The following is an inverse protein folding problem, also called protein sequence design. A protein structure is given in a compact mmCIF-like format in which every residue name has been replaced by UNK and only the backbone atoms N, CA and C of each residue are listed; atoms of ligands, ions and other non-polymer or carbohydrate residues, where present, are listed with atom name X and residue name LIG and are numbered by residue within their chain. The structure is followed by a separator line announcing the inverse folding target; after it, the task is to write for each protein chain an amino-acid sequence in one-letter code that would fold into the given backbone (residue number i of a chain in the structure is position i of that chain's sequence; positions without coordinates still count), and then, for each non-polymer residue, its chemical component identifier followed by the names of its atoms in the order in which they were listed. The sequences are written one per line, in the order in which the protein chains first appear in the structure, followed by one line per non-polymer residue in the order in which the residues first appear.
data_IF_088182711998
#
_entry.id   IF_088182711998
#
_cell.length_a   1.000
_cell.length_b   1.000
_cell.length_c   1.000
_cell.angle_alpha   90.00
_cell.angle_beta   90.00
_cell.angle_gamma   90.00
#
_symmetry.space_group_name_H-M   'P 1'
#
loop_
_entity.id
_entity.type
_entity.pdbx_description
1 polymer ?
#
# COMPACT_ATOMS: atom_id res chain seq x y z
N UNK A 1 28.57 33.47 -23.09
CA UNK A 1 29.04 32.17 -23.05
C UNK A 1 29.80 32.32 -21.50
N UNK A 2 29.09 31.39 -20.41
CA UNK A 2 29.53 31.41 -18.89
C UNK A 2 30.16 30.35 -18.84
N UNK A 3 31.33 31.22 -18.53
CA UNK A 3 32.79 30.28 -17.57
C UNK A 3 32.51 29.60 -16.30
N UNK A 4 31.47 28.65 -16.55
CA UNK A 4 31.43 27.66 -15.64
C UNK A 4 32.42 26.28 -15.96
N UNK A 5 33.54 26.57 -16.05
CA UNK A 5 34.72 25.82 -16.04
C UNK A 5 34.52 24.40 -15.52
N UNK A 6 33.94 23.14 -16.07
CA UNK A 6 34.87 22.40 -16.17
C UNK A 6 35.26 21.53 -14.52
N UNK A 7 34.76 21.56 -13.62
CA UNK A 7 34.53 21.16 -12.86
C UNK A 7 34.44 19.39 -12.51
N UNK A 8 34.51 18.26 -12.97
CA UNK A 8 34.38 16.93 -13.33
C UNK A 8 33.03 16.99 -12.29
N UNK A 9 31.71 16.60 -12.19
CA UNK A 9 30.64 16.63 -11.05
C UNK A 9 31.20 15.10 -10.89
N UNK A 10 31.87 14.27 -9.77
CA UNK A 10 32.13 13.56 -8.96
C UNK A 10 30.61 13.12 -9.10
N UNK A 11 30.83 11.43 -8.76
CA UNK A 11 29.88 10.21 -8.73
C UNK A 11 28.78 10.80 -7.53
N UNK A 12 27.29 10.78 -8.62
CA UNK A 12 26.40 11.39 -8.07
C UNK A 12 25.29 10.33 -8.75
N UNK A 13 24.08 10.54 -8.11
CA UNK A 13 23.11 9.77 -8.45
C UNK A 13 21.97 10.26 -9.53
N UNK A 14 21.45 9.62 -10.17
CA UNK A 14 21.19 9.86 -11.59
C UNK A 14 19.62 8.99 -11.80
N UNK A 15 18.65 9.66 -11.76
CA UNK A 15 17.11 8.53 -12.26
C UNK A 15 17.17 8.50 -13.82
N UNK A 16 17.93 7.44 -14.33
CA UNK A 16 17.12 7.32 -15.60
C UNK A 16 15.45 7.43 -16.29
N UNK A 17 15.26 7.88 -17.41
CA UNK A 17 13.92 7.93 -18.19
C UNK A 17 13.21 6.04 -18.15
N UNK A 18 12.89 5.45 -17.80
CA UNK A 18 12.14 4.01 -17.95
C UNK A 18 11.03 4.13 -19.26
N UNK A 19 10.76 5.05 -19.82
CA UNK A 19 9.63 5.24 -20.88
C UNK A 19 8.14 5.22 -20.37
N UNK A 20 7.24 5.42 -21.40
CA UNK A 20 5.91 5.49 -20.87
C UNK A 20 5.28 4.48 -20.07
N UNK A 21 5.47 2.96 -20.40
CA UNK A 21 5.27 1.98 -20.08
C UNK A 21 5.58 1.48 -18.65
N UNK A 22 6.81 1.94 -18.20
CA UNK A 22 7.28 1.38 -17.14
C UNK A 22 7.24 3.27 -16.20
N UNK A 23 6.66 4.11 -16.73
CA UNK A 23 6.01 5.06 -15.69
C UNK A 23 5.03 5.11 -15.31
N UNK A 24 3.81 4.23 -16.34
CA UNK A 24 2.59 3.91 -15.92
C UNK A 24 2.35 2.47 -15.19
N UNK A 25 3.11 1.59 -15.69
CA UNK A 25 3.76 0.30 -14.54
C UNK A 25 4.31 0.82 -12.92
N UNK A 26 4.64 1.42 -12.90
CA UNK A 26 5.35 2.02 -11.91
C UNK A 26 3.96 3.03 -11.04
N UNK A 27 3.45 3.62 -11.46
CA UNK A 27 2.46 4.65 -11.12
C UNK A 27 1.30 3.56 -10.40
N UNK A 28 1.04 2.66 -11.09
CA UNK A 28 0.04 1.67 -11.14
C UNK A 28 0.19 0.81 -10.01
N UNK A 29 1.58 -0.10 -9.85
CA UNK A 29 1.98 -0.23 -8.75
C UNK A 29 1.86 0.41 -7.14
N UNK A 30 2.31 1.54 -7.20
CA UNK A 30 2.30 2.49 -6.44
C UNK A 30 1.10 2.71 -5.61
N UNK A 31 -0.08 3.29 -6.38
CA UNK A 31 -1.55 3.49 -6.83
C UNK A 31 -2.25 2.27 -5.92
N UNK A 32 -1.59 1.13 -6.05
CA UNK A 32 -2.93 -0.53 -5.78
C UNK A 32 -2.24 -0.81 -4.27
N UNK A 33 -0.78 -0.69 -3.56
CA UNK A 33 -0.28 -0.26 -2.56
C UNK A 33 -1.51 0.37 -1.69
N UNK A 34 -1.74 1.18 -2.21
CA UNK A 34 -2.30 2.56 -1.29
C UNK A 34 -4.24 1.57 -1.57
N UNK A 35 -4.37 0.86 -2.51
CA UNK A 35 -6.03 0.59 -2.69
C UNK A 35 -5.29 -0.46 -1.33
N UNK A 36 -4.32 -1.51 -1.99
CA UNK A 36 -4.64 -2.61 -0.91
C UNK A 36 -4.33 -2.03 0.53
N UNK A 37 -4.20 -1.07 1.06
CA UNK A 37 -4.56 -0.36 2.58
C UNK A 37 -5.85 0.23 2.60
N UNK A 38 -6.88 0.90 1.73
CA UNK A 38 -7.93 0.75 1.92
C UNK A 38 -8.79 -0.31 2.03
N UNK A 39 -8.68 -1.50 0.64
CA UNK A 39 -8.85 -2.64 1.22
C UNK A 39 -8.88 -3.15 2.78
N UNK A 40 -7.73 -2.94 3.52
CA UNK A 40 -7.45 -3.05 4.78
C UNK A 40 -8.07 -2.66 5.96
N UNK A 41 -8.37 -1.39 5.43
CA UNK A 41 -9.70 -0.09 6.29
C UNK A 41 -11.04 -0.44 6.00
N UNK A 42 -11.61 -1.35 4.62
CA UNK A 42 -12.43 -1.67 4.74
C UNK A 42 -12.69 -2.84 5.43
N UNK A 43 -12.05 -3.94 5.72
CA UNK A 43 -11.95 -5.18 6.05
C UNK A 43 -12.00 -5.32 7.79
N UNK A 44 -11.25 -3.53 8.10
CA UNK A 44 -11.76 -3.84 9.61
C UNK A 44 -12.96 -2.51 10.03
N UNK A 45 -13.82 -1.94 8.89
CA UNK A 45 -15.13 -1.86 8.74
C UNK A 45 -16.03 -2.72 8.56
N UNK A 46 -15.72 -4.23 8.11
CA UNK A 46 -16.71 -4.93 7.65
C UNK A 46 -16.58 -5.90 9.51
N UNK A 47 -15.28 -6.28 9.95
CA UNK A 47 -15.76 -6.55 11.25
C UNK A 47 -15.97 -5.90 12.03
N UNK A 48 -16.01 -4.12 12.24
CA UNK A 48 -16.73 -3.68 13.11
C UNK A 48 -17.91 -3.45 12.78
N UNK A 49 -18.47 -3.15 11.65
CA UNK A 49 -19.99 -3.33 10.89
C UNK A 49 -20.78 -4.63 11.59
N UNK A 50 -19.96 -5.85 11.18
CA UNK A 50 -20.34 -7.47 11.42
C UNK A 50 -21.22 -7.52 12.84
N UNK A 51 -19.85 -7.16 13.88
CA UNK A 51 -20.00 -7.43 15.49
C UNK A 51 -21.29 -6.00 16.03
N UNK A 52 -21.42 -5.32 15.53
CA UNK A 52 -22.55 -4.24 15.84
C UNK A 52 -23.82 -4.61 15.20
N UNK A 53 -24.34 -5.03 14.33
CA UNK A 53 -24.95 -5.83 14.12
C UNK A 53 -25.69 -6.88 14.74
N UNK A 54 -24.83 -8.29 14.76
CA UNK A 54 -24.94 -9.23 15.59
C UNK A 54 -25.02 -9.32 16.91
N UNK A 55 -24.48 -7.93 17.25
CA UNK A 55 -24.62 -7.51 18.93
C UNK A 55 -25.95 -6.70 19.42
N UNK A 56 -27.10 -6.16 18.44
CA UNK A 56 -27.97 -5.83 18.50
C UNK A 56 -27.99 -4.32 19.02
N UNK A 57 -26.69 -3.69 18.85
CA UNK A 57 -26.55 -2.36 19.02
C UNK A 57 -27.03 -1.31 18.17
N UNK A 58 -27.69 -1.65 17.07
CA UNK A 58 -27.97 -0.19 16.33
C UNK A 58 -29.50 0.07 16.62
N UNK A 59 -30.01 -0.61 17.31
CA UNK A 59 -31.43 -0.31 18.10
C UNK A 59 -32.58 -0.49 17.15
N UNK A 60 -32.51 -0.73 16.03
CA UNK A 60 -33.45 -1.20 14.76
C UNK A 60 -33.45 -2.36 13.99
N UNK A 61 -33.95 -4.09 14.61
CA UNK A 61 -33.81 -5.08 14.13
C UNK A 61 -33.55 -5.22 12.62
N UNK A 62 -34.48 -4.40 11.75
CA UNK A 62 -34.36 -4.03 10.30
C UNK A 62 -33.23 -3.35 9.80
N UNK A 63 -32.68 -2.31 10.48
CA UNK A 63 -30.95 -2.04 10.13
C UNK A 63 -30.13 -2.80 10.41
N UNK A 64 -30.26 -3.62 11.74
CA UNK A 64 -28.81 -4.85 11.96
C UNK A 64 -29.05 -6.21 11.15
N UNK A 65 -30.54 -6.41 10.44
CA UNK A 65 -30.28 -7.53 9.48
C UNK A 65 -29.77 -6.72 8.31
N UNK A 66 -29.82 -5.79 8.16
CA UNK A 66 -29.28 -5.09 6.47
C UNK A 66 -28.00 -5.01 6.83
N UNK A 67 -27.22 -4.51 7.64
CA UNK A 67 -26.05 -4.25 8.40
C UNK A 67 -25.23 -5.93 8.00
N UNK A 68 -25.58 -6.80 8.79
CA UNK A 68 -25.29 -7.80 9.19
C UNK A 68 -24.92 -8.46 7.38
N UNK A 69 -26.08 -8.59 6.62
CA UNK A 69 -26.03 -8.91 5.07
C UNK A 69 -25.17 -8.28 4.42
N UNK A 70 -24.99 -6.96 4.75
CA UNK A 70 -24.07 -5.77 4.04
C UNK A 70 -22.27 -6.32 4.13
N UNK A 71 -22.47 -6.71 5.37
CA UNK A 71 -20.68 -7.08 6.19
C UNK A 71 -20.77 -8.55 5.95
N UNK A 72 -21.44 -9.37 5.81
CA UNK A 72 -21.04 -10.61 5.49
C UNK A 72 -21.13 -11.08 3.29
N UNK A 73 -21.88 -10.53 2.61
CA UNK A 73 -21.46 -10.08 1.15
C UNK A 73 -20.13 -9.59 1.07
N UNK A 74 -20.10 -8.00 1.43
CA UNK A 74 -18.74 -7.27 1.47
C UNK A 74 -17.48 -8.36 1.90
N UNK A 75 -17.21 -9.45 2.78
CA UNK A 75 -16.25 -10.25 2.93
C UNK A 75 -16.02 -11.19 1.75
N UNK A 76 -16.94 -11.38 1.03
CA UNK A 76 -16.91 -11.48 -0.58
C UNK A 76 -16.26 -10.84 -1.37
N UNK A 77 -16.97 -9.71 -1.97
CA UNK A 77 -16.17 -8.94 -2.59
C UNK A 77 -14.98 -7.80 -1.99
N UNK A 78 -14.71 -8.35 -1.07
CA UNK A 78 -13.19 -7.99 0.00
C UNK A 78 -12.13 -8.48 -0.54
N UNK A 79 -12.58 -10.45 -0.40
CA UNK A 79 -11.52 -10.87 -0.64
C UNK A 79 -11.24 -10.83 -2.49
N UNK A 80 -12.17 -11.07 -3.28
CA UNK A 80 -12.10 -11.05 -4.65
C UNK A 80 -11.64 -9.71 -5.44
N UNK A 81 -11.66 -8.61 -4.57
CA UNK A 81 -10.53 -7.50 -4.56
C UNK A 81 -9.32 -7.20 -4.20
N UNK A 82 -9.56 -7.94 -3.42
CA UNK A 82 -7.74 -8.25 -2.51
C UNK A 82 -6.90 -9.00 -3.30
N UNK A 83 -7.19 -10.25 -3.89
CA UNK A 83 -6.86 -10.83 -5.04
C UNK A 83 -6.45 -10.61 -6.19
N UNK A 84 -7.32 -9.84 -6.81
CA UNK A 84 -7.40 -9.17 -8.03
C UNK A 84 -6.58 -7.88 -8.04
N UNK A 85 -6.70 -7.15 -6.97
CA UNK A 85 -5.64 -6.11 -6.55
C UNK A 85 -3.90 -6.44 -6.40
N UNK A 86 -4.14 -7.54 -5.86
CA UNK A 86 -2.60 -8.34 -5.17
C UNK A 86 -2.00 -8.60 -6.41
N UNK A 87 -2.57 -9.23 -7.48
CA UNK A 87 -2.38 -9.69 -8.16
C UNK A 87 -2.01 -8.91 -9.34
N UNK A 88 -2.68 -7.37 -10.02
CA UNK A 88 -2.23 -6.52 -10.40
C UNK A 88 -0.62 -5.90 -9.91
N UNK A 89 -0.84 -5.78 -8.75
CA UNK A 89 0.00 -5.18 -7.93
C UNK A 89 1.48 -5.96 -8.25
N UNK A 90 1.31 -7.29 -8.26
CA UNK A 90 2.20 -7.79 -8.27
C UNK A 90 3.56 -8.00 -9.42
N UNK A 91 2.23 -8.27 -10.64
CA UNK A 91 2.42 -7.95 -12.01
C UNK A 91 3.27 -6.50 -12.64
N UNK A 92 2.36 -5.47 -11.84
CA UNK A 92 2.80 -4.37 -12.06
C UNK A 92 4.25 -3.31 -11.77
N UNK A 93 4.45 -4.41 -10.59
CA UNK A 93 5.79 -4.59 -9.72
C UNK A 93 6.75 -4.87 -10.93
N UNK A 94 6.70 -6.07 -11.19
CA UNK A 94 7.48 -6.99 -11.96
C UNK A 94 7.70 -6.20 -13.27
N UNK A 95 6.37 -5.55 -13.89
CA UNK A 95 6.59 -4.91 -15.20
C UNK A 95 8.05 -3.48 -15.09
N UNK A 96 7.53 -2.91 -13.88
CA UNK A 96 8.55 -1.74 -13.08
C UNK A 96 9.81 -2.54 -13.34
N UNK A 97 9.98 -3.11 -12.66
CA UNK A 97 11.31 -4.15 -12.47
C UNK A 97 11.80 -3.87 -13.86
N UNK A 98 11.56 -5.03 -15.02
CA UNK A 98 11.73 -5.08 -16.51
C UNK A 98 12.15 -3.78 -17.11
N UNK A 99 10.93 -2.66 -17.36
CA UNK A 99 11.05 -1.65 -17.37
C UNK A 99 12.72 -0.72 -16.81
N UNK A 100 12.79 -0.74 -15.86
CA UNK A 100 13.90 -0.11 -15.55
C UNK A 100 15.65 -0.91 -15.80
N UNK A 101 15.26 -1.94 -15.75
CA UNK A 101 16.81 -2.86 -15.99
C UNK A 101 16.71 -2.29 -17.76
N UNK A 102 15.35 -2.57 -18.38
CA UNK A 102 15.87 -2.28 -19.63
C UNK A 102 16.32 -0.55 -20.15
N UNK A 103 15.85 -0.15 -19.26
CA UNK A 103 16.38 1.60 -19.67
C UNK A 103 17.94 1.68 -19.03
N UNK A 104 17.84 1.12 -18.02
CA UNK A 104 19.29 1.61 -17.80
C UNK A 104 20.65 0.14 -19.09
N UNK A 105 19.77 -0.32 -19.57
CA UNK A 105 20.91 -1.31 -20.36
C UNK A 105 20.72 0.33 -21.54
N UNK A 106 19.54 0.40 -21.83
CA UNK A 106 19.72 1.24 -22.99
C UNK A 106 20.40 2.75 -22.59
N UNK A 107 20.52 3.34 -21.52
CA UNK A 107 21.27 4.24 -20.98
C UNK A 107 22.50 3.87 -21.34
N UNK A 108 23.55 3.10 -20.46
CA UNK A 108 24.70 2.47 -20.90
C UNK A 108 25.09 2.51 -22.20
N UNK A 109 24.40 1.75 -23.55
CA UNK A 109 24.15 1.72 -24.21
C UNK A 109 24.67 3.32 -25.61
N UNK A 110 23.91 4.14 -24.73
CA UNK A 110 23.79 5.75 -25.43
C UNK A 110 25.04 6.35 -25.00
N UNK A 111 25.63 5.72 -24.12
CA UNK A 111 27.03 6.74 -23.49
C UNK A 111 26.66 7.13 -22.68
N UNK A 112 25.64 6.74 -21.51
CA UNK A 112 25.76 7.69 -20.30
C UNK A 112 27.11 7.54 -19.68
N UNK A 113 26.95 8.69 -18.62
CA UNK A 113 28.38 9.00 -17.82
C UNK A 113 28.14 8.02 -16.62
N UNK A 114 29.50 7.49 -16.52
CA UNK A 114 30.01 6.46 -15.71
C UNK A 114 29.72 7.30 -14.37
N UNK A 115 30.11 8.43 -14.25
CA UNK A 115 29.68 9.48 -12.73
C UNK A 115 28.62 9.41 -12.63
N UNK A 116 27.28 9.24 -13.52
CA UNK A 116 25.80 9.53 -13.26
C UNK A 116 25.49 8.11 -13.05
N UNK A 117 25.62 7.80 -11.57
CA UNK A 117 25.17 6.27 -11.10
C UNK A 117 23.56 6.44 -10.69
N UNK A 118 22.93 5.27 -11.85
CA UNK A 118 21.72 4.73 -11.18
C UNK A 118 20.95 4.64 -10.24
N UNK A 119 19.67 5.98 -9.93
CA UNK A 119 19.08 5.90 -8.84
C UNK A 119 18.83 4.99 -7.54
N UNK A 120 19.09 4.78 -6.58
CA UNK A 120 18.92 3.67 -5.80
C UNK A 120 17.94 2.75 -6.21
N UNK A 121 17.04 3.53 -5.95
CA UNK A 121 15.43 2.41 -6.46
C UNK A 121 15.58 2.07 -7.48
N UNK A 122 16.26 2.08 -8.88
CA UNK A 122 16.64 1.79 -10.54
C UNK A 122 17.82 0.73 -9.49
N UNK A 123 18.54 0.95 -8.55
CA UNK A 123 19.66 0.00 -8.24
C UNK A 123 18.82 -1.20 -7.63
N UNK A 124 17.88 -1.26 -7.20
CA UNK A 124 17.25 -2.14 -5.90
C UNK A 124 17.06 -2.83 -7.17
N UNK A 125 16.12 -2.48 -7.89
CA UNK A 125 15.48 -2.79 -9.13
C UNK A 125 16.19 -4.18 -9.83
N UNK A 126 17.36 -3.81 -10.05
CA UNK A 126 18.53 -4.44 -11.12
C UNK A 126 19.11 -5.68 -10.05
N UNK A 127 19.33 -5.31 -8.46
CA UNK A 127 19.74 -6.13 -7.73
C UNK A 127 19.09 -7.26 -6.55
N UNK A 128 18.29 -6.61 -6.26
CA UNK A 128 17.15 -7.71 -6.00
C UNK A 128 17.13 -9.25 -6.81
N UNK A 129 16.47 -9.99 -6.02
CA UNK A 129 15.70 -10.95 -6.86
C UNK A 129 14.77 -11.02 -8.14
N UNK A 130 14.39 -11.40 -8.83
CA UNK A 130 13.30 -10.73 -10.24
C UNK A 130 12.12 -11.33 -9.63
N UNK A 131 11.12 -10.75 -9.48
CA UNK A 131 9.84 -10.69 -9.83
C UNK A 131 9.31 -11.44 -8.01
N UNK A 132 10.29 -10.93 -7.21
CA UNK A 132 9.58 -11.49 -5.60
C UNK A 132 8.48 -11.28 -5.49
N UNK A 133 8.05 -10.17 -5.61
CA UNK A 133 6.33 -10.62 -5.61
C UNK A 133 5.66 -10.96 -6.27
N UNK A 134 5.91 -11.40 -7.31
CA UNK A 134 5.06 -12.14 -7.62
C UNK A 134 5.40 -13.77 -7.32
N UNK A 135 5.76 -14.31 -7.05
CA UNK A 135 6.65 -15.21 -6.34
C UNK A 135 5.83 -15.77 -5.23
N UNK A 136 5.98 -14.28 -4.71
CA UNK A 136 5.42 -13.87 -2.62
C UNK A 136 4.03 -14.19 -2.83
N UNK A 137 3.37 -13.73 -3.84
CA UNK A 137 1.96 -13.53 -4.48
C UNK A 137 1.54 -15.32 -4.72
N UNK A 138 2.43 -15.98 -5.76
CA UNK A 138 2.05 -17.26 -6.01
C UNK A 138 1.95 -18.10 -5.08
N UNK A 139 3.38 -18.42 -3.92
CA UNK A 139 3.21 -19.11 -3.20
C UNK A 139 2.42 -18.60 -2.04
N UNK A 140 2.53 -17.85 -1.62
CA UNK A 140 1.54 -17.59 -0.91
C UNK A 140 0.27 -18.08 -1.43
N UNK A 141 -0.55 -17.45 -2.08
CA UNK A 141 -1.93 -18.23 -2.53
C UNK A 141 -1.74 -19.93 -2.68
N UNK A 142 -0.69 -20.16 -3.06
CA UNK A 142 -0.91 -21.41 -3.36
C UNK A 142 -0.88 -22.36 -1.47
N UNK A 143 0.05 -21.90 -0.63
CA UNK A 143 -0.02 -22.25 0.57
C UNK A 143 -1.38 -22.40 1.30
N UNK A 144 -1.84 -20.76 0.80
CA UNK A 144 -2.91 -20.82 1.70
C UNK A 144 -4.05 -21.67 1.27
N UNK A 145 -4.68 -21.54 -0.16
CA UNK A 145 -5.61 -22.30 -1.00
C UNK A 145 -5.34 -24.00 -0.39
N UNK A 146 -4.02 -24.01 -0.60
CA UNK A 146 -3.69 -25.37 -0.49
C UNK A 146 -3.89 -26.07 1.19
N UNK A 147 -4.27 -25.26 1.98
CA UNK A 147 -4.74 -25.67 3.33
C UNK A 147 -6.05 -25.72 3.64
N UNK A 148 -7.03 -24.42 2.85
CA UNK A 148 -8.30 -24.45 2.65
C UNK A 148 -8.79 -25.73 1.73
N UNK A 149 -7.94 -26.16 0.67
CA UNK A 149 -8.28 -27.76 -0.13
C UNK A 149 -8.12 -28.92 0.44
N UNK A 150 -7.20 -28.49 1.92
CA UNK A 150 -6.98 -29.40 2.75
C UNK A 150 -8.52 -30.07 3.80
N UNK A 151 -8.49 -28.78 4.37
CA UNK A 151 -9.67 -28.77 5.20
C UNK A 151 -10.83 -28.52 4.58
N UNK A 152 -11.35 -28.55 3.24
CA UNK A 152 -12.71 -28.77 2.67
C UNK A 152 -12.07 -30.30 2.13
N UNK A 153 -10.90 -31.08 1.72
CA UNK A 153 -10.85 -32.36 1.72
C UNK A 153 -11.28 -33.31 3.15
N UNK A 154 -10.82 -32.79 4.27
CA UNK A 154 -11.34 -33.24 5.67
C UNK A 154 -12.78 -33.34 6.23
N UNK A 155 -13.67 -32.40 5.39
CA UNK A 155 -14.64 -31.87 5.86
C UNK A 155 -15.63 -32.84 4.82
N UNK A 156 -15.41 -32.79 3.55
CA UNK A 156 -15.67 -34.01 2.80
C UNK A 156 -15.41 -35.14 2.68
N UNK A 157 -14.79 -35.87 3.33
CA UNK A 157 -14.75 -37.12 4.15
C UNK A 157 -15.63 -37.49 5.22
N UNK A 158 -16.18 -36.53 5.86
CA UNK A 158 -17.00 -36.53 7.13
C UNK A 158 -18.43 -36.77 6.76
N UNK A 159 -18.69 -35.57 6.18
CA UNK A 159 -19.80 -34.97 5.66
C UNK A 159 -20.60 -35.49 4.17
N UNK A 160 -19.97 -35.42 3.20
CA UNK A 160 -20.25 -36.35 1.92
C UNK A 160 -20.82 -35.56 1.58
N UNK A 161 -20.95 -34.20 1.27
CA UNK A 161 -21.57 -32.83 0.49
C UNK A 161 -20.57 -32.72 -1.05
N UNK A 162 -21.82 -32.84 -2.07
CA UNK A 162 -21.44 -32.33 -3.44
C UNK A 162 -20.90 -31.14 -3.29
N UNK A 163 -21.44 -29.98 -2.46
CA UNK A 163 -20.69 -28.97 -2.48
C UNK A 163 -19.27 -28.74 -1.94
N UNK A 164 -19.28 -30.02 -0.86
CA UNK A 164 -17.32 -29.45 -0.38
C UNK A 164 -17.02 -30.48 -1.20
N UNK A 165 -16.77 -30.83 -1.92
CA UNK A 165 -15.72 -31.56 -3.10
C UNK A 165 -15.57 -30.48 -4.03
N UNK A 166 -16.38 -30.10 -4.28
CA UNK A 166 -16.45 -28.50 -5.05
C UNK A 166 -15.49 -27.35 -4.52
N UNK A 167 -15.20 -27.19 -3.79
CA UNK A 167 -15.01 -26.15 -2.93
C UNK A 167 -13.57 -27.10 -3.20
N UNK A 168 -13.40 -27.98 -2.33
CA UNK A 168 -11.95 -28.75 -2.16
C UNK A 168 -11.11 -28.67 -3.07
N UNK A 169 -11.82 -29.18 -4.68
CA UNK A 169 -11.18 -29.41 -5.85
C UNK A 169 -10.82 -27.60 -6.29
N UNK A 170 -11.74 -26.91 -6.04
CA UNK A 170 -11.81 -25.56 -6.84
C UNK A 170 -10.16 -25.32 -5.95
N UNK A 171 -10.05 -25.55 -4.30
CA UNK A 171 -9.17 -24.78 -3.55
C UNK A 171 -7.67 -25.48 -3.99
N UNK A 172 -7.70 -26.88 -4.46
CA UNK A 172 -6.67 -27.39 -4.65
C UNK A 172 -6.44 -27.32 -6.34
N UNK A 173 -7.24 -27.30 -7.33
CA UNK A 173 -7.14 -26.80 -8.75
C UNK A 173 -6.06 -25.04 -8.09
N UNK A 174 -6.73 -24.56 -7.93
CA UNK A 174 -6.21 -22.88 -7.65
C UNK A 174 -4.58 -23.02 -7.04
N UNK A 175 -4.80 -23.44 -5.98
CA UNK A 175 -3.36 -24.40 -5.30
C UNK A 175 -2.51 -24.64 -6.03
N UNK A 176 -2.60 -25.22 -7.44
CA UNK A 176 -1.97 -26.39 -8.10
C UNK A 176 -1.48 -24.55 -9.17
N UNK A 177 -2.06 -24.08 -9.63
CA UNK A 177 -2.35 -22.99 -10.83
C UNK A 177 -1.30 -21.92 -10.03
N UNK A 178 -1.20 -21.20 -8.31
CA UNK A 178 -0.21 -20.54 -7.97
C UNK A 178 1.01 -20.98 -7.40
N UNK A 179 1.43 -22.30 -7.10
CA UNK A 179 2.50 -23.25 -7.17
C UNK A 179 3.01 -23.29 -8.61
N UNK A 180 2.42 -23.52 -9.99
CA UNK A 180 3.02 -22.98 -11.04
C UNK A 180 3.62 -22.02 -11.57
N UNK A 181 2.76 -20.68 -11.31
CA UNK A 181 3.35 -19.60 -11.53
C UNK A 181 4.14 -19.18 -10.17
N UNK A 182 4.38 -19.45 -9.25
CA UNK A 182 5.39 -19.33 -7.87
C UNK A 182 7.21 -20.29 -8.49
N UNK A 183 6.60 -21.24 -9.15
CA UNK A 183 8.32 -22.04 -9.67
C UNK A 183 8.39 -21.73 -11.18
N UNK A 184 7.09 -21.37 -11.80
CA UNK A 184 7.67 -20.37 -13.28
C UNK A 184 8.82 -18.62 -12.93
N UNK A 185 8.01 -18.35 -11.99
CA UNK A 185 8.90 -16.91 -11.29
C UNK A 185 10.41 -17.31 -11.24
N UNK A 186 10.69 -18.41 -10.40
CA UNK A 186 12.01 -18.75 -9.67
C UNK A 186 12.76 -19.15 -11.30
N UNK A 187 12.52 -19.91 -12.15
CA UNK A 187 12.95 -20.94 -13.01
C UNK A 187 13.35 -19.67 -14.24
N UNK A 188 12.37 -19.00 -14.97
CA UNK A 188 12.18 -18.92 -16.02
C UNK A 188 13.00 -17.51 -16.10
N UNK A 189 12.48 -16.57 -15.12
CA UNK A 189 12.65 -15.08 -15.09
C UNK A 189 14.01 -14.40 -14.57
N UNK A 190 14.77 -15.20 -13.69
CA UNK A 190 16.30 -15.07 -13.34
C UNK A 190 17.33 -14.85 -14.37
N UNK A 191 16.81 -15.95 -15.15
CA UNK A 191 18.01 -15.95 -16.81
C UNK A 191 18.21 -14.50 -17.62
N UNK A 192 17.37 -14.05 -17.88
CA UNK A 192 16.65 -13.12 -18.53
C UNK A 192 17.32 -11.28 -17.72
N UNK A 193 17.12 -11.61 -16.29
CA UNK A 193 17.53 -10.56 -15.25
C UNK A 193 18.86 -10.54 -15.30
N UNK A 194 19.80 -11.50 -14.93
CA UNK A 194 20.82 -11.56 -14.82
C UNK A 194 21.81 -11.34 -16.09
N UNK A 195 21.45 -11.32 -17.50
CA UNK A 195 21.84 -10.86 -18.57
C UNK A 195 21.89 -9.40 -18.36
N UNK A 196 20.72 -9.19 -18.35
CA UNK A 196 20.74 -7.72 -18.29
C UNK A 196 21.61 -6.77 -16.81
N UNK A 197 21.54 -7.14 -15.98
CA UNK A 197 22.51 -6.92 -14.68
C UNK A 197 23.90 -7.10 -14.88
N UNK A 198 24.38 -7.70 -15.71
CA UNK A 198 25.56 -8.23 -16.00
C UNK A 198 26.24 -6.92 -16.91
N UNK A 199 25.14 -6.77 -17.99
CA UNK A 199 25.45 -6.10 -19.18
C UNK A 199 25.27 -4.09 -18.32
N UNK A 200 24.84 -4.10 -17.34
CA UNK A 200 24.58 -3.27 -16.58
C UNK A 200 26.07 -2.90 -15.51
N UNK A 201 26.28 -3.77 -15.08
CA UNK A 201 27.36 -4.13 -14.58
C UNK A 201 28.80 -3.88 -15.21
N UNK A 202 28.57 -4.19 -16.48
CA UNK A 202 29.88 -3.53 -17.04
C UNK A 202 30.09 -2.18 -17.24
N UNK A 203 29.10 -1.02 -17.25
CA UNK A 203 29.37 0.11 -17.35
C UNK A 203 29.06 1.12 -16.54
N UNK A 204 28.56 0.24 -15.13
CA UNK A 204 28.67 0.77 -13.63
C UNK A 204 29.02 0.03 -12.51
N UNK A 205 29.98 -0.10 -12.13
CA UNK A 205 30.72 -1.10 -11.53
C UNK A 205 30.23 -0.90 -10.01
N UNK A 206 30.38 -2.23 -9.33
CA UNK A 206 30.19 -1.41 -7.63
C UNK A 206 31.18 -1.00 -7.33
N UNK A 207 31.94 -0.45 -7.84
CA UNK A 207 33.08 0.46 -7.15
C UNK A 207 32.96 1.81 -7.37
N UNK A 208 31.93 2.43 -8.69
CA UNK A 208 31.14 3.59 -9.20
C UNK A 208 30.13 3.84 -8.30
N UNK A 209 29.01 2.71 -7.81
CA UNK A 209 27.99 2.65 -7.13
C UNK A 209 29.18 3.45 -5.50
N UNK A 210 29.70 2.39 -4.81
CA UNK A 210 30.29 3.33 -3.38
C UNK A 210 31.01 4.40 -3.77
N UNK A 211 31.60 5.13 -4.70
CA UNK A 211 31.93 6.20 -4.53
C UNK A 211 30.84 7.36 -4.73
N UNK A 212 29.78 6.90 -5.48
CA UNK A 212 28.50 7.78 -5.16
C UNK A 212 28.04 7.66 -3.65
N UNK A 213 28.17 6.69 -2.83
CA UNK A 213 27.59 6.60 -1.61
C UNK A 213 28.76 7.23 -0.77
N UNK A 214 30.13 7.21 -1.08
CA UNK A 214 30.74 7.47 -0.34
C UNK A 214 30.83 9.33 -0.26
N UNK A 215 30.39 9.75 -1.40
CA UNK A 215 30.01 11.42 -1.65
C UNK A 215 28.69 12.00 -0.79
N UNK A 216 27.72 10.93 -1.27
CA UNK A 216 26.50 10.96 -0.40
C UNK A 216 26.80 11.16 1.06
N UNK A 217 27.78 10.23 1.34
CA UNK A 217 27.95 10.41 2.87
C UNK A 217 28.86 11.49 3.42
N UNK A 218 30.24 11.74 2.91
CA UNK A 218 31.19 12.35 3.01
C UNK A 218 30.58 13.97 3.08
N UNK A 219 29.24 14.51 2.93
CA UNK A 219 28.56 15.74 2.89
C UNK A 219 27.43 15.93 3.45
N UNK A 220 27.24 14.79 4.95
CA UNK A 220 26.70 14.74 5.59
C UNK A 220 26.55 15.05 7.22
N UNK A 221 27.00 16.40 7.30
CA UNK A 221 26.77 17.27 8.67
C UNK A 221 26.06 18.74 8.40
N UNK A 222 24.99 19.07 8.95
CA UNK A 222 24.93 19.95 9.49
C UNK A 222 22.76 19.91 9.63
N UNK A 223 22.44 19.53 11.11
CA UNK A 223 20.97 19.19 10.89
C UNK A 223 20.16 20.58 11.33
N UNK A 224 19.31 21.14 10.12
CA UNK A 224 19.10 22.48 10.65
C UNK A 224 17.11 22.14 10.21
N UNK A 225 16.34 22.12 11.52
CA UNK A 225 15.10 22.02 11.90
C UNK A 225 14.32 21.51 11.05
N UNK A 226 14.20 20.24 11.46
CA UNK A 226 12.96 19.43 11.01
C UNK A 226 11.13 20.59 10.96
N UNK A 227 10.78 20.25 9.90
CA UNK A 227 9.89 20.29 8.85
C UNK A 227 8.45 20.91 9.93
N UNK A 228 7.15 21.67 9.63
CA UNK A 228 6.10 21.68 10.62
C UNK A 228 5.96 20.56 11.20
N UNK A 229 5.75 20.42 12.57
CA UNK A 229 5.01 19.16 12.98
C UNK A 229 3.72 19.31 12.60
N UNK A 230 3.27 20.00 12.22
CA UNK A 230 1.39 20.36 12.46
C UNK A 230 0.87 19.14 11.33
N UNK A 231 1.04 18.95 10.54
CA UNK A 231 0.56 18.09 9.10
C UNK A 231 0.54 16.70 9.77
N UNK A 232 1.74 16.51 10.26
CA UNK A 232 1.73 15.27 11.18
C UNK A 232 1.10 14.72 11.93
N UNK A 233 1.30 16.04 13.16
CA UNK A 233 0.11 15.93 14.13
C UNK A 233 -1.62 15.40 13.83
N UNK A 234 -1.85 16.28 12.93
CA UNK A 234 -3.09 15.92 12.39
C UNK A 234 -3.65 14.47 12.34
N UNK A 235 -2.60 13.74 11.13
CA UNK A 235 -2.50 12.60 10.62
C UNK A 235 -2.32 11.28 11.73
N UNK A 236 -1.23 11.12 12.96
CA UNK A 236 -1.05 10.82 14.00
C UNK A 236 -2.30 11.04 15.12
N UNK A 237 -2.92 12.22 15.08
CA UNK A 237 -4.11 12.23 15.95
C UNK A 237 -5.21 11.85 15.48
N UNK A 238 -5.82 11.57 13.69
CA UNK A 238 -6.39 10.90 13.20
C UNK A 238 -5.92 9.36 13.34
N UNK A 239 -5.45 8.93 13.26
CA UNK A 239 -4.82 7.58 13.45
C UNK A 239 -5.03 7.12 14.59
N UNK A 240 -4.44 7.51 15.59
CA UNK A 240 -4.70 7.67 17.54
C UNK A 240 -6.28 7.25 17.79
N UNK A 241 -7.15 8.37 17.23
CA UNK A 241 -8.90 8.23 17.46
C UNK A 241 -9.15 6.91 17.31
N UNK A 242 -8.45 6.72 15.38
CA UNK A 242 -9.27 5.48 15.08
C UNK A 242 -8.71 4.34 15.74
N UNK A 243 -7.35 4.39 16.30
CA UNK A 243 -6.74 3.26 17.67
C UNK A 243 -7.70 2.92 18.82
N UNK A 244 -7.81 4.12 19.38
CA UNK A 244 -8.91 4.50 20.95
C UNK A 244 -10.00 4.41 20.46
N UNK A 245 -10.58 4.78 19.11
CA UNK A 245 -12.61 3.82 19.15
C UNK A 245 -12.29 2.53 19.16
N UNK A 246 -11.16 1.96 17.88
CA UNK A 246 -11.34 0.55 17.77
C UNK A 246 -10.89 -0.07 19.51
N UNK A 247 -10.15 0.11 20.16
CA UNK A 247 -9.83 -0.30 21.48
C UNK A 247 -10.97 -0.27 22.78
N UNK A 248 -11.62 0.92 22.50
CA UNK A 248 -12.84 1.14 23.13
C UNK A 248 -14.19 -0.04 23.08
N UNK A 249 -14.24 -0.23 21.30
CA UNK A 249 -14.99 -1.49 21.07
C UNK A 249 -14.40 -2.96 21.22
N UNK A 250 -12.78 -2.80 21.35
CA UNK A 250 -12.58 -4.23 21.37
C UNK A 250 -13.07 -4.37 23.13
N UNK A 251 -12.93 -3.44 23.92
CA UNK A 251 -12.64 -3.36 24.97
C UNK A 251 -14.05 -3.74 25.84
N UNK A 252 -15.08 -2.97 25.24
CA UNK A 252 -16.45 -3.16 25.54
C UNK A 252 -17.22 -5.11 25.20
N UNK A 253 -16.76 -5.08 23.99
CA UNK A 253 -17.01 -6.87 23.67
C UNK A 253 -16.40 -7.58 24.42
N UNK A 254 -14.68 -7.32 24.70
CA UNK A 254 -14.48 -8.73 25.63
C UNK A 254 -14.97 -8.50 27.08
N UNK A 255 -15.47 -7.71 27.42
CA UNK A 255 -16.17 -6.98 28.95
C UNK A 255 -17.87 -8.10 28.72
N UNK A 256 -18.18 -8.34 27.36
CA UNK A 256 -19.08 -9.15 26.85
C UNK A 256 -18.98 -10.69 27.45
N UNK A 257 -17.65 -11.00 26.74
CA UNK A 257 -17.36 -12.41 27.13
C UNK A 257 -17.19 -12.98 28.43
N UNK A 258 -16.54 -11.94 28.76
CA UNK A 258 -15.58 -12.40 30.24
C UNK A 258 -16.33 -12.55 31.71
N UNK A 259 -17.64 -12.40 31.40
CA UNK A 259 -18.80 -12.38 32.45
C UNK A 259 -18.61 -13.78 33.15
N UNK A 260 -18.47 -15.35 32.16
CA UNK A 260 -19.00 -16.39 32.56
C UNK A 260 -18.05 -17.34 32.74
N UNK A 261 -18.00 -18.03 34.22
CA UNK A 261 -16.97 -19.01 34.63
C UNK A 261 -17.59 -20.06 34.47
N UNK A 262 -17.09 -21.09 33.43
CA UNK A 262 -17.01 -22.28 33.02
C UNK A 262 -18.11 -22.71 32.97
N UNK A 263 -18.31 -23.32 31.28
CA UNK A 263 -18.61 -24.77 30.97
C UNK A 263 -18.96 -24.60 30.00
N UNK A 264 -17.94 -25.80 28.97
CA UNK A 264 -18.15 -25.91 27.55
C UNK A 264 -19.31 -26.06 26.73
N UNK A 265 -19.56 -24.69 26.47
CA UNK A 265 -20.83 -24.54 24.54
C UNK A 265 -20.03 -23.38 24.77
N UNK A 266 -19.49 -22.92 23.83
CA UNK A 266 -19.45 -21.26 23.88
C UNK A 266 -20.43 -20.79 22.80
N UNK A 267 -21.93 -20.34 22.81
CA UNK A 267 -23.01 -19.85 22.20
C UNK A 267 -23.08 -18.49 23.72
N UNK A 268 -22.38 -17.75 23.74
CA UNK A 268 -23.03 -16.40 24.28
C UNK A 268 -24.92 -16.45 24.52
N UNK A 269 -25.41 -16.95 24.98
CA UNK A 269 -27.33 -16.72 25.42
C UNK A 269 -27.11 -15.48 25.50
N UNK A 270 -28.24 -14.65 24.98
CA UNK A 270 -29.07 -13.66 25.49
C UNK A 270 -29.54 -13.32 26.57
N UNK A 271 -28.97 -13.61 27.83
CA UNK A 271 -29.01 -13.47 29.08
C UNK A 271 -29.02 -11.93 29.75
N UNK A 272 -30.12 -11.16 29.69
CA UNK A 272 -30.40 -9.98 29.97
C UNK A 272 -29.11 -9.58 31.03
N UNK A 273 -28.49 -8.55 30.62
CA UNK A 273 -26.85 -8.25 31.12
C UNK A 273 -27.49 -7.09 32.20
N UNK A 274 -26.50 -6.83 33.25
CA UNK A 274 -27.28 -5.62 34.56
C UNK A 274 -26.87 -4.92 33.45
N UNK A 275 -27.97 -3.02 33.84
CA UNK A 275 -27.68 -1.92 33.31
C UNK A 275 -26.56 -0.79 33.10
N UNK A 276 -25.62 -1.80 34.19
CA UNK A 276 -24.22 -1.26 33.79
C UNK A 276 -23.71 -1.57 32.78
N UNK A 277 -23.26 -2.77 32.03
CA UNK A 277 -22.78 -3.73 30.80
C UNK A 277 -23.09 -3.26 29.49
N UNK A 278 -24.51 -3.11 29.49
CA UNK A 278 -25.13 -2.62 28.10
C UNK A 278 -24.72 -1.04 28.27
N UNK A 279 -24.92 -0.18 29.44
CA UNK A 279 -24.47 1.20 28.90
C UNK A 279 -23.25 1.21 28.18
N UNK A 280 -22.27 0.35 29.23
CA UNK A 280 -20.69 0.42 28.56
C UNK A 280 -20.25 0.14 27.58
N UNK A 281 -21.42 -1.06 26.96
CA UNK A 281 -20.86 -1.65 25.55
C UNK A 281 -21.52 -0.07 24.44
N UNK A 282 -22.86 0.42 24.89
CA UNK A 282 -23.36 1.40 24.16
C UNK A 282 -22.60 2.83 23.68
N UNK A 283 -21.68 3.21 24.75
CA UNK A 283 -20.58 4.08 24.77
C UNK A 283 -19.58 3.59 24.26
N UNK A 284 -19.01 2.61 23.91
CA UNK A 284 -17.98 1.97 23.33
C UNK A 284 -18.16 2.00 21.70
N UNK A 285 -19.45 1.96 21.74
CA UNK A 285 -20.34 1.99 19.73
C UNK A 285 -20.20 3.56 19.50
N UNK A 286 -20.91 4.02 20.40
CA UNK A 286 -21.09 5.63 20.20
C UNK A 286 -19.46 6.42 20.25
N UNK A 287 -18.73 5.50 20.51
CA UNK A 287 -17.43 6.50 20.48
C UNK A 287 -16.75 6.10 18.88
N UNK A 288 -16.72 4.71 18.68
CA UNK A 288 -16.63 4.66 17.80
C UNK A 288 -17.17 4.78 16.24
N UNK A 289 -18.54 5.04 16.71
CA UNK A 289 -19.20 5.48 15.41
C UNK A 289 -18.79 6.89 15.24
N UNK A 290 -18.71 7.77 16.04
CA UNK A 290 -17.97 9.33 16.25
C UNK A 290 -16.73 9.23 15.78
N UNK A 291 -15.53 8.33 16.34
CA UNK A 291 -14.24 8.70 15.60
C UNK A 291 -13.95 8.30 14.46
N UNK A 292 -14.95 7.38 13.54
CA UNK A 292 -14.41 7.31 12.08
C UNK A 292 -14.58 8.39 11.36
N UNK A 293 -15.21 9.48 11.17
CA UNK A 293 -15.73 10.64 10.27
C UNK A 293 -14.98 11.52 11.43
N UNK A 294 -14.92 11.63 12.29
CA UNK A 294 -14.03 12.37 12.61
C UNK A 294 -12.14 12.37 12.36
N UNK A 295 -11.88 11.27 12.42
CA UNK A 295 -10.50 10.57 11.96
C UNK A 295 -10.54 11.01 10.87
N UNK A 296 -11.36 10.34 9.70
CA UNK A 296 -11.39 10.90 8.41
C UNK A 296 -11.21 12.25 8.01
N UNK A 297 -12.41 12.77 8.56
CA UNK A 297 -11.86 14.72 8.72
C UNK A 297 -10.34 15.03 8.83
N UNK A 298 -10.19 14.42 9.93
CA UNK A 298 -8.61 14.57 10.15
C UNK A 298 -7.34 14.77 9.60
N UNK A 299 -7.68 13.26 9.31
CA UNK A 299 -6.95 12.60 8.19
C UNK A 299 -6.62 13.97 6.59
N UNK A 300 -7.81 13.80 6.30
CA UNK A 300 -7.94 15.00 5.02
C UNK A 300 -7.76 16.22 5.14
N UNK A 301 -7.79 16.68 6.67
CA UNK A 301 -7.14 18.04 7.17
C UNK A 301 -5.90 18.33 6.59
N UNK A 302 -5.33 16.96 7.93
CA UNK A 302 -3.96 17.20 7.46
C UNK A 302 -3.13 16.52 6.45
N UNK A 303 -3.94 15.93 5.14
CA UNK A 303 -3.16 15.76 4.16
C UNK A 303 -3.18 17.19 2.94
N UNK A 304 -4.50 18.45 3.56
CA UNK A 304 -4.41 19.18 2.60
C UNK A 304 -2.96 19.99 3.27
N UNK A 305 -3.15 20.09 3.98
CA UNK A 305 -2.03 20.91 5.11
C UNK A 305 -0.48 20.16 4.63
N UNK A 306 -0.71 19.01 4.57
CA UNK A 306 0.69 18.49 4.09
C UNK A 306 1.50 18.67 2.60
N UNK A 307 0.17 18.66 1.46
CA UNK A 307 0.05 19.21 0.37
C UNK A 307 0.59 20.66 0.17
N UNK A 308 0.31 21.47 1.01
CA UNK A 308 0.55 23.06 0.76
C UNK A 308 1.71 23.26 1.36
N UNK A 309 2.44 22.58 2.38
CA UNK A 309 3.62 22.48 3.23
C UNK A 309 4.32 21.86 1.85
N UNK A 310 4.10 20.96 1.22
CA UNK A 310 4.98 19.99 0.27
C UNK A 310 5.61 21.32 -1.10
N UNK A 311 4.11 21.86 -1.83
CA UNK A 311 4.54 23.37 -2.56
C UNK A 311 5.59 24.02 -1.77
N UNK A 312 5.49 24.89 -0.79
CA UNK A 312 6.22 25.41 -0.28
C UNK A 312 7.43 25.17 -0.32
N UNK A 313 7.68 24.03 0.49
CA UNK A 313 8.91 23.55 0.11
C UNK A 313 9.98 23.06 -1.26
N UNK A 314 8.60 22.42 -1.77
CA UNK A 314 9.48 22.57 -3.62
C UNK A 314 9.63 24.01 -3.94
N UNK A 315 9.05 25.04 -3.59
CA UNK A 315 9.33 26.05 -4.67
C UNK A 315 11.03 27.03 -3.60
N UNK A 316 10.83 26.17 -2.19
CA UNK A 316 12.28 26.64 -2.02
C UNK A 316 13.56 26.09 -2.38
N UNK A 317 13.28 24.68 -2.69
CA UNK A 317 14.18 24.09 -2.93
C UNK A 317 14.53 24.36 -4.37
N UNK A 318 13.76 24.93 -5.10
CA UNK A 318 13.32 25.40 -6.76
C UNK A 318 14.71 26.63 -6.58
N UNK A 319 14.09 27.62 -5.28
CA UNK A 319 15.01 28.66 -5.20
C UNK A 319 16.38 28.16 -4.83
N UNK A 320 16.64 27.61 -4.25
CA UNK A 320 17.66 26.83 -3.25
C UNK A 320 18.73 26.24 -4.63
N UNK A 321 17.91 25.88 -5.24
CA UNK A 321 18.57 25.34 -6.74
C UNK A 321 19.34 26.44 -7.64
N UNK A 322 18.56 27.61 -7.96
CA UNK A 322 18.78 28.76 -8.87
C UNK A 322 20.10 29.42 -8.25
N UNK A 323 20.61 29.48 -7.15
CA UNK A 323 21.30 30.02 -6.03
C UNK A 323 22.87 29.20 -5.60
N UNK A 324 23.87 29.39 -6.87
CA UNK A 324 25.07 28.65 -5.95
C UNK A 324 25.33 28.83 -4.69
N UNK A 325 25.06 29.85 -4.31
CA UNK A 325 25.69 30.06 -2.94
C UNK A 325 25.16 29.39 -1.77
N UNK A 326 23.74 28.62 -2.11
CA UNK A 326 22.59 28.09 -1.27
C UNK A 326 22.95 27.44 -0.26
N UNK A 327 23.00 27.44 0.96
CA UNK A 327 22.98 25.99 1.73
C UNK A 327 22.63 24.89 1.43
N UNK A 328 22.83 23.93 2.07
CA UNK A 328 22.32 22.65 1.72
C UNK A 328 20.66 22.77 2.48
N UNK A 329 19.67 22.67 1.70
CA UNK A 329 18.24 22.18 2.61
C UNK A 329 18.96 21.22 3.46
N UNK A 330 17.78 20.98 4.15
CA UNK A 330 17.72 20.07 5.26
C UNK A 330 17.99 18.28 4.94
N UNK A 331 17.67 17.91 5.56
CA UNK A 331 18.22 15.83 5.28
C UNK A 331 17.08 15.35 4.92
N UNK A 332 16.02 15.61 5.60
CA UNK A 332 14.56 15.23 5.36
C UNK A 332 13.88 15.46 4.50
N UNK A 333 13.77 17.13 4.28
CA UNK A 333 12.65 17.85 2.82
C UNK A 333 14.02 16.77 1.61
N UNK A 334 15.67 17.19 1.79
CA UNK A 334 16.10 16.98 0.61
C UNK A 334 15.47 15.09 0.40
N UNK A 335 15.73 14.13 1.39
CA UNK A 335 15.32 12.75 1.04
C UNK A 335 14.02 12.52 0.81
N UNK A 336 12.52 13.86 1.00
CA UNK A 336 11.27 13.47 0.76
C UNK A 336 11.53 13.92 -0.79
N UNK A 337 11.97 15.03 -1.35
CA UNK A 337 12.16 15.58 -2.57
C UNK A 337 13.33 14.86 -3.79
N UNK A 338 14.08 14.19 -3.34
CA UNK A 338 14.85 13.03 -4.12
C UNK A 338 14.59 11.99 -4.64
N UNK A 339 13.11 11.48 -3.64
CA UNK A 339 12.60 10.03 -4.09
C UNK A 339 11.61 10.04 -4.82
N UNK A 340 11.05 8.98 -5.01
CA UNK A 340 10.23 9.12 -6.24
C UNK A 340 8.71 8.58 -4.98
N UNK A 341 8.28 9.44 -4.68
CA UNK A 341 6.87 9.33 -3.64
C UNK A 341 5.43 9.62 -4.89
N UNK A 342 4.28 8.84 -4.10
CA UNK A 342 3.39 8.66 -4.51
C UNK A 342 2.45 10.43 -3.61
N UNK A 343 1.84 11.16 -4.55
CA UNK A 343 0.97 12.62 -4.56
C UNK A 343 0.06 12.07 -3.32
N UNK A 344 0.01 12.64 -2.03
CA UNK A 344 -0.58 12.20 -0.78
C UNK A 344 -2.35 12.28 -1.28
N UNK A 345 -2.83 13.36 -1.94
CA UNK A 345 -3.92 13.61 -2.43
C UNK A 345 -4.46 12.13 -3.05
N UNK A 346 -3.25 11.28 -4.12
CA UNK A 346 -3.69 10.25 -4.88
C UNK A 346 -3.43 9.07 -4.31
N UNK A 347 -2.58 8.69 -2.60
CA UNK A 347 -2.42 8.19 -2.17
C UNK A 347 -4.42 8.06 -1.38
N UNK A 348 -4.78 8.81 -0.49
CA UNK A 348 -5.91 8.93 -0.29
C UNK A 348 -6.89 8.49 -1.58
N UNK A 349 -6.91 9.11 -2.27
CA UNK A 349 -7.96 8.80 -3.43
C UNK A 349 -8.20 6.96 -3.80
N UNK A 350 -6.35 6.77 -3.84
CA UNK A 350 -6.76 5.31 -4.21
C UNK A 350 -7.13 4.17 -2.99
N UNK A 351 -6.85 4.57 -1.69
CA UNK A 351 -7.16 4.24 -0.30
C UNK A 351 -8.74 4.49 -0.17
N UNK A 352 -9.57 5.52 -0.85
CA UNK A 352 -10.84 5.33 -0.50
C UNK A 352 -11.73 4.97 -1.70
N UNK A 353 -10.89 4.80 -2.54
CA UNK A 353 -10.97 4.09 -4.16
C UNK A 353 -11.36 2.08 -3.73
N UNK A 354 -10.18 1.65 -3.00
CA UNK A 354 -10.65 0.57 -2.25
C UNK A 354 -11.23 -0.06 -1.43
N UNK A 355 -11.82 0.91 -0.27
CA UNK A 355 -13.07 0.74 0.31
C UNK A 355 -14.34 1.08 -0.02
N UNK A 356 -14.54 1.90 -0.93
CA UNK A 356 -15.41 2.47 -2.06
C UNK A 356 -16.16 1.67 -2.73
N UNK A 357 -15.04 0.86 -3.66
CA UNK A 357 -15.70 0.03 -4.38
C UNK A 357 -16.09 -1.24 -3.70
N UNK A 358 -15.14 -1.86 -2.31
CA UNK A 358 -15.82 -2.97 -1.24
C UNK A 358 -17.38 -3.03 -1.02
N UNK A 359 -18.06 -2.20 -0.55
CA UNK A 359 -19.16 -1.64 0.03
C UNK A 359 -20.26 -0.87 -1.38
N UNK A 360 -19.27 -0.37 -2.06
CA UNK A 360 -20.41 -0.26 -3.31
C UNK A 360 -21.31 -1.23 -4.20
N UNK A 361 -20.16 -2.00 -4.50
CA UNK A 361 -20.25 -3.45 -5.13
C UNK A 361 -21.20 -4.14 -4.10
N UNK A 362 -21.17 -4.16 -2.53
CA UNK A 362 -21.81 -5.24 -2.18
C UNK A 362 -23.35 -4.65 -2.07
N UNK A 363 -23.30 -3.76 -1.75
CA UNK A 363 -24.88 -2.71 -1.66
C UNK A 363 -25.51 -3.13 -3.20
N UNK A 364 -24.93 -2.70 -4.25
CA UNK A 364 -25.58 -3.21 -5.44
C UNK A 364 -26.29 -4.23 -5.51
N UNK A 365 -25.19 -5.19 -5.03
CA UNK A 365 -25.62 -7.00 -5.41
C UNK A 365 -26.63 -7.32 -4.42
N UNK A 366 -26.21 -6.56 -3.18
CA UNK A 366 -27.55 -6.83 -1.98
C UNK A 366 -28.85 -6.56 -2.81
N UNK A 367 -29.38 -5.19 -3.42
CA UNK A 367 -30.21 -4.36 -4.17
C UNK A 367 -30.56 -5.17 -5.22
N UNK A 368 -29.51 -5.70 -6.30
CA UNK A 368 -30.30 -7.00 -7.12
C UNK A 368 -30.67 -8.66 -6.36
N UNK A 369 -30.74 -8.49 -5.61
CA UNK A 369 -31.20 -9.37 -5.13
C UNK A 369 -30.30 -10.60 -5.07
N UNK A 370 -28.80 -10.78 -4.67
CA UNK A 370 -28.04 -11.52 -4.86
C UNK A 370 -27.11 -12.09 -2.95
N UNK A 371 -28.40 -12.02 -2.20
CA UNK A 371 -27.79 -11.67 -1.00
C UNK A 371 -29.23 -12.20 0.28
N UNK A 372 -28.51 -12.77 1.32
CA UNK A 372 -29.77 -13.50 2.91
C UNK A 372 -30.82 -12.69 2.82
N UNK A 373 -31.81 -11.55 1.94
CA UNK A 373 -32.85 -11.46 2.25
C UNK A 373 -33.03 -10.14 2.39
N UNK A 374 -31.70 -9.18 2.47
CA UNK A 374 -32.36 -7.49 2.95
C UNK A 374 -32.67 -6.96 1.42
N UNK A 375 -33.01 -7.55 0.26
CA UNK A 375 -33.10 -6.97 -0.97
C UNK A 375 -34.01 -5.92 -0.93
N UNK A 376 -35.13 -5.17 0.08
CA UNK A 376 -36.05 -4.24 -0.42
C UNK A 376 -35.34 -3.10 0.52
N UNK A 377 -34.40 -3.31 1.06
CA UNK A 377 -33.68 -2.08 1.80
C UNK A 377 -32.61 -1.39 0.83
N UNK A 378 -31.78 -2.16 0.34
CA UNK A 378 -30.92 -1.77 -1.01
C UNK A 378 -31.21 -1.64 -2.07
N UNK A 379 -32.48 -2.09 -2.38
CA UNK A 379 -33.09 -1.69 -4.05
C UNK A 379 -33.02 -0.33 -4.46
N UNK A 380 -33.56 0.32 -3.43
CA UNK A 380 -34.04 1.80 -3.49
C UNK A 380 -32.59 2.70 -3.41
N UNK A 381 -31.35 1.95 -2.99
CA UNK A 381 -29.95 2.86 -3.53
C UNK A 381 -29.15 2.25 -4.48
N UNK A 382 -29.62 0.97 -5.25
CA UNK A 382 -28.97 0.92 -6.07
C UNK A 382 -28.15 1.64 -6.86
N UNK A 383 -28.89 2.94 -7.66
CA UNK A 383 -28.35 3.76 -8.69
C UNK A 383 -27.26 4.50 -7.92
N UNK A 384 -27.33 4.27 -6.51
CA UNK A 384 -26.04 5.34 -5.47
C UNK A 384 -25.13 4.31 -5.32
N UNK A 385 -25.52 3.24 -5.48
CA UNK A 385 -24.34 2.18 -4.99
C UNK A 385 -23.45 2.26 -6.40
N UNK A 386 -24.16 2.11 -7.93
CA UNK A 386 -23.60 2.07 -8.87
C UNK A 386 -23.11 3.32 -9.28
N UNK A 387 -23.55 4.52 -9.00
CA UNK A 387 -22.41 5.73 -8.97
C UNK A 387 -21.35 6.14 -8.27
N UNK A 388 -21.37 5.46 -6.94
CA UNK A 388 -20.11 4.84 -6.13
C UNK A 388 -19.09 4.07 -6.22
N UNK A 389 -19.97 3.09 -7.09
CA UNK A 389 -18.97 2.10 -7.89
C UNK A 389 -17.90 2.78 -9.25
N UNK A 390 -18.87 4.02 -9.77
CA UNK A 390 -18.12 5.02 -10.75
C UNK A 390 -16.85 5.56 -10.65
N UNK A 391 -17.35 6.25 -9.31
CA UNK A 391 -16.70 7.54 -8.22
C UNK A 391 -15.72 6.50 -8.14
N UNK A 392 -15.48 5.54 -7.26
CA UNK A 392 -14.70 4.52 -7.20
C UNK A 392 -13.65 4.49 -8.30
N UNK A 393 -13.75 3.95 -9.07
CA UNK A 393 -13.40 3.70 -9.98
C UNK A 393 -12.51 4.70 -10.48
N UNK A 394 -12.93 6.02 -10.71
CA UNK A 394 -13.03 7.66 -11.14
C UNK A 394 -11.48 7.39 -10.45
N UNK A 395 -11.75 7.72 -9.31
CA UNK A 395 -10.17 7.87 -7.82
C UNK A 395 -9.12 7.45 -8.29
N UNK A 396 -9.40 6.12 -8.21
CA UNK A 396 -8.24 5.09 -8.45
C UNK A 396 -7.81 5.43 -10.21
N UNK A 397 -8.17 6.14 -11.48
CA UNK A 397 -8.03 6.23 -12.44
C UNK A 397 -7.06 7.63 -12.16
N UNK A 398 -7.61 8.71 -11.72
CA UNK A 398 -7.26 9.63 -11.03
C UNK A 398 -5.70 10.07 -9.71
N UNK A 399 -5.79 8.55 -9.34
CA UNK A 399 -4.78 8.47 -8.40
C UNK A 399 -3.33 8.31 -9.31
N UNK A 400 -3.51 7.23 -10.17
CA UNK A 400 -2.44 6.17 -11.07
C UNK A 400 -2.20 7.23 -11.76
N UNK A 401 -3.24 8.23 -12.97
CA UNK A 401 -2.82 9.43 -13.35
C UNK A 401 -1.85 10.35 -12.87
N UNK A 402 -2.30 10.88 -11.33
CA UNK A 402 -2.09 11.76 -10.83
C UNK A 402 -0.23 11.65 -10.48
N UNK A 403 0.10 10.42 -10.04
CA UNK A 403 1.30 9.57 -10.00
C UNK A 403 2.30 9.41 -10.89
N UNK A 404 1.35 9.35 -12.19
CA UNK A 404 2.21 9.12 -12.84
C UNK A 404 2.86 10.75 -13.68
N UNK A 405 2.07 11.54 -13.58
CA UNK A 405 2.51 12.66 -14.01
C UNK A 405 3.21 13.78 -13.22
N UNK A 406 3.08 13.10 -11.62
CA UNK A 406 3.80 13.70 -10.30
C UNK A 406 5.25 13.13 -10.86
N UNK A 407 5.33 11.77 -11.46
CA UNK A 407 6.73 10.83 -10.71
C UNK A 407 6.99 11.49 -12.64
N UNK A 408 7.28 11.97 -13.33
CA UNK A 408 7.26 12.13 -14.87
C UNK A 408 7.80 13.63 -14.57
N UNK A 409 7.06 14.40 -14.46
CA UNK A 409 7.30 15.99 -14.10
C UNK A 409 8.52 16.76 -13.10
N UNK A 410 8.43 15.45 -12.05
CA UNK A 410 9.58 15.60 -10.80
C UNK A 410 10.58 14.99 -11.29
N UNK A 411 10.93 14.46 -12.36
CA UNK A 411 12.22 13.78 -12.52
C UNK A 411 13.66 14.94 -12.53
N UNK A 412 13.10 15.68 -13.24
CA UNK A 412 14.23 17.19 -13.71
C UNK A 412 14.92 17.44 -12.19
N UNK A 413 13.78 17.88 -11.49
CA UNK A 413 13.94 18.39 -10.03
C UNK A 413 15.06 17.69 -9.09
N UNK A 414 14.07 16.18 -8.96
CA UNK A 414 14.84 14.82 -8.35
C UNK A 414 16.57 15.01 -8.78
N UNK A 415 16.24 14.93 -10.23
CA UNK A 415 18.31 14.76 -10.67
C UNK A 415 19.10 16.28 -9.91
N UNK A 416 18.63 17.32 -10.23
CA UNK A 416 18.96 18.28 -9.76
C UNK A 416 19.64 18.58 -8.62
N UNK A 417 18.74 18.02 -7.45
CA UNK A 417 18.82 17.88 -6.10
C UNK A 417 20.07 16.80 -5.78
N UNK A 418 19.76 15.47 -6.68
CA UNK A 418 21.00 14.47 -6.14
C UNK A 418 22.01 14.28 -6.99
N UNK A 419 22.19 15.53 -7.88
CA UNK A 419 23.77 15.74 -8.23
C UNK A 419 23.89 16.96 -7.69
N UNK A 420 23.38 18.10 -7.03
CA UNK A 420 24.33 19.03 -6.40
C UNK A 420 24.27 18.44 -4.55
N UNK A 421 22.88 17.94 -3.91
CA UNK A 421 23.06 17.42 -2.81
C UNK A 421 22.84 16.29 -2.54
N UNK A 422 24.05 15.32 -3.47
CA UNK A 422 23.58 13.91 -2.72
C UNK A 422 23.05 13.20 -1.58
N UNK A 423 21.93 12.54 -1.53
CA UNK A 423 21.37 12.48 -0.43
C UNK A 423 21.44 10.75 -0.07
N UNK A 424 21.95 9.77 0.44
CA UNK A 424 21.71 8.79 1.53
C UNK A 424 20.08 8.39 1.41
N UNK A 425 19.17 7.50 0.52
CA UNK A 425 18.19 7.31 0.39
C UNK A 425 18.09 6.52 1.93
N UNK A 426 16.68 6.88 2.37
CA UNK A 426 16.47 6.68 3.43
C UNK A 426 16.42 4.75 3.18
N UNK A 427 17.26 3.92 3.57
CA UNK A 427 17.58 2.45 3.79
C UNK A 427 16.53 2.23 4.63
N UNK A 428 15.80 0.77 4.25
CA UNK A 428 14.64 0.48 5.19
C UNK A 428 15.30 0.20 6.74
N UNK A 429 14.75 1.06 7.55
CA UNK A 429 15.66 0.39 9.01
C UNK A 429 14.66 -0.35 9.53
N UNK A 430 15.75 -1.23 10.63
CA UNK A 430 14.84 -2.34 11.20
C UNK A 430 14.40 -1.78 12.36
N UNK A 431 13.21 -2.58 13.33
CA UNK A 431 13.30 -2.27 14.20
C UNK A 431 14.07 -1.93 15.46
N UNK A 432 15.21 -1.77 15.31
CA UNK A 432 16.40 -0.89 16.07
C UNK A 432 16.73 0.56 15.43
N UNK A 433 15.97 0.89 14.09
CA UNK A 433 16.64 2.11 13.59
C UNK A 433 17.59 2.08 12.79
N UNK A 434 18.46 0.78 12.58
CA UNK A 434 19.87 0.26 12.20
C UNK A 434 19.37 -0.17 10.39
N UNK A 435 19.95 0.31 9.50
CA UNK A 435 20.12 -0.17 8.04
C UNK A 435 19.63 -1.82 8.14
N UNK A 436 18.45 -2.06 7.26
CA UNK A 436 18.30 -3.50 7.26
C UNK A 436 19.36 -3.95 6.76
N UNK A 437 20.51 -5.36 7.29
CA UNK A 437 21.46 -5.48 6.73
C UNK A 437 21.56 -6.39 5.26
N UNK A 438 20.60 -6.28 4.46
CA UNK A 438 20.05 -7.15 3.44
C UNK A 438 20.98 -7.02 2.18
N UNK A 439 21.55 -5.89 2.25
CA UNK A 439 22.39 -5.35 1.88
C UNK A 439 24.46 -5.48 1.89
N UNK A 440 24.67 -5.74 2.43
CA UNK A 440 25.84 -5.80 3.04
C UNK A 440 27.07 -7.03 2.27
N UNK A 441 26.20 -7.41 1.33
CA UNK A 441 27.53 -8.08 0.47
C UNK A 441 27.75 -7.70 -0.57
N UNK A 442 28.23 -6.11 -0.82
CA UNK A 442 29.07 -5.30 -1.25
C UNK A 442 30.12 -4.48 -1.04
N UNK A 443 31.09 -5.45 0.58
CA UNK A 443 32.36 -4.66 0.43
C UNK A 443 33.00 -6.13 0.47
N UNK A 444 33.69 -6.00 0.03
CA UNK A 444 35.33 -7.71 0.14
C UNK A 444 35.58 -7.55 1.68
#
# INVERSE_FOLDING_TARGET
MSDDGGKPQGWHWHEYSVGVAGEAAGACARSLTAVLIGLGGAFALILGGGILAEENLLGDPGLETAVDHLMRISVGFLMVFALVVALIWAVASYLREVAASRALVAASAQGASRQAVPSPDQVASVVNPPASRLSFFGWGNAVLAGVLGLVGLGVVLFDSSPEGWAIALSAIGYAAIMSLLGYACQQWLPRPHAKRRARIATHWSAEDEARAWRRAKGRGAEPLVSGSPKAAAFIYLAGLICVLGFVALQASMVMRCASIPARGSNECNEVYYSSFIERVLSWGFWIFAVSVPLAALLALIGVLLEWTQRQAERADLLASLADPRSRRPDKDVLAFHSERRMHPLARVAAMLSGAGLVFSASAYMLGQGMGLGSQEVFAQYRTEALAAILVSVALFIAAVIGTAIAGTRGRELRNALMQRWPTIPEQPRDSEGKPTRRNRGLVP
#
